data_IF_800297878006
#
_entry.id   IF_800297878006
#
_cell.length_a   1.000
_cell.length_b   1.000
_cell.length_c   1.000
_cell.angle_alpha   90.00
_cell.angle_beta   90.00
_cell.angle_gamma   90.00
#
_symmetry.space_group_name_H-M   'P 1'
#
loop_
_entity.id
_entity.type
_entity.pdbx_description
1 polymer ?
#
# COMPACT_ATOMS: atom_id res chain seq x y z
N UNK A 1 -0.03 -6.64 20.24
CA UNK A 1 1.25 -5.84 21.08
C UNK A 1 2.49 -7.33 21.28
N UNK A 2 3.85 -7.33 20.63
CA UNK A 2 4.68 -8.19 20.18
C UNK A 2 5.57 -7.89 21.70
N UNK A 3 6.52 -8.52 21.94
CA UNK A 3 7.86 -8.28 22.85
C UNK A 3 8.70 -7.06 22.30
N UNK A 4 8.53 -7.49 21.19
CA UNK A 4 9.52 -5.63 20.44
C UNK A 4 9.17 -4.54 20.76
N UNK A 5 7.44 -4.38 20.68
CA UNK A 5 6.50 -3.18 20.68
C UNK A 5 6.46 -2.86 21.90
N UNK A 6 6.10 -3.93 23.23
CA UNK A 6 7.07 -3.20 24.52
C UNK A 6 8.01 -2.89 24.72
N UNK A 7 9.03 -3.08 24.37
CA UNK A 7 10.63 -2.57 24.67
C UNK A 7 10.51 -1.31 24.43
N UNK A 8 10.34 -0.91 23.04
CA UNK A 8 10.40 0.11 22.25
C UNK A 8 8.95 1.30 22.83
N UNK A 9 8.05 0.77 23.38
CA UNK A 9 7.10 1.62 23.72
C UNK A 9 7.40 2.43 25.71
N UNK A 10 8.34 2.02 26.07
CA UNK A 10 8.74 2.82 27.25
C UNK A 10 9.42 4.08 27.06
N UNK A 11 9.99 4.05 25.86
CA UNK A 11 10.32 5.83 25.68
C UNK A 11 9.83 6.85 25.25
N UNK A 12 8.73 6.07 24.83
CA UNK A 12 7.01 7.24 23.91
C UNK A 12 7.14 8.18 24.90
N UNK A 13 7.61 9.39 24.41
CA UNK A 13 6.78 10.97 24.92
C UNK A 13 5.11 10.67 24.78
N UNK A 14 4.12 10.53 25.45
CA UNK A 14 3.04 10.90 25.24
C UNK A 14 2.21 11.99 24.37
N UNK A 15 2.89 13.05 24.61
CA UNK A 15 2.54 14.42 24.47
C UNK A 15 3.28 14.50 22.28
N UNK A 16 3.87 13.94 21.93
CA UNK A 16 4.50 13.97 20.60
C UNK A 16 3.60 12.59 20.08
N UNK A 17 2.65 11.42 20.42
CA UNK A 17 2.66 10.84 20.00
C UNK A 17 1.12 11.15 18.94
N UNK A 18 0.65 10.96 17.75
CA UNK A 18 -1.06 11.38 17.62
C UNK A 18 -1.14 10.41 16.25
N UNK A 19 -2.62 9.31 16.92
CA UNK A 19 -2.64 8.52 15.95
C UNK A 19 -3.20 9.04 14.72
N UNK A 20 -3.45 7.40 13.94
CA UNK A 20 -3.27 7.83 12.56
C UNK A 20 -4.56 8.68 12.13
N UNK A 21 -6.22 8.32 12.61
CA UNK A 21 -7.16 9.28 12.11
C UNK A 21 -6.52 11.32 12.28
N UNK A 22 -6.28 11.02 13.20
CA UNK A 22 -5.82 12.43 13.74
C UNK A 22 -5.14 13.52 12.65
N UNK A 23 -3.61 12.41 12.22
CA UNK A 23 -3.25 12.92 11.14
C UNK A 23 -3.72 12.90 10.01
N UNK A 24 -4.75 12.00 9.53
CA UNK A 24 -5.55 11.99 8.02
C UNK A 24 -6.49 13.34 8.61
N UNK A 25 -6.60 13.95 9.34
CA UNK A 25 -7.51 14.84 9.63
C UNK A 25 -6.86 16.24 9.46
N UNK A 26 -5.21 16.17 9.58
CA UNK A 26 -4.58 17.11 9.35
C UNK A 26 -3.82 17.11 8.01
N UNK A 27 -4.00 16.23 7.29
CA UNK A 27 -3.31 15.76 6.28
C UNK A 27 -4.38 16.45 4.89
N UNK A 28 -5.85 16.53 5.34
CA UNK A 28 -7.00 16.78 4.45
C UNK A 28 -6.73 18.47 4.63
N UNK A 29 -6.68 18.89 5.79
CA UNK A 29 -5.97 20.20 6.50
C UNK A 29 -5.10 21.18 5.61
N UNK A 30 -4.03 20.42 4.60
CA UNK A 30 -2.28 20.69 4.33
C UNK A 30 -1.28 21.07 5.52
N UNK A 31 -1.79 20.18 6.73
CA UNK A 31 -1.13 20.59 7.87
C UNK A 31 -0.05 19.65 8.11
N UNK A 32 0.23 18.72 6.89
CA UNK A 32 1.05 17.42 7.36
C UNK A 32 2.02 17.68 6.27
N UNK A 33 3.46 17.57 6.35
CA UNK A 33 4.73 17.61 5.65
C UNK A 33 4.95 15.76 5.14
N UNK A 34 5.37 16.04 4.01
CA UNK A 34 6.17 14.15 3.82
C UNK A 34 7.43 14.65 3.60
N UNK A 35 8.04 13.28 4.00
CA UNK A 35 9.19 13.46 4.07
C UNK A 35 9.67 12.01 3.06
N UNK A 36 9.93 12.23 1.53
CA UNK A 36 10.42 11.09 1.21
C UNK A 36 11.90 10.27 1.16
N UNK A 37 11.87 8.86 1.03
CA UNK A 37 13.02 8.23 0.90
C UNK A 37 14.11 8.41 0.81
N UNK A 38 15.06 8.42 1.47
CA UNK A 38 16.91 9.24 0.99
C UNK A 38 17.61 7.94 0.89
N UNK A 39 18.46 7.96 -0.10
CA UNK A 39 19.49 6.80 -0.39
C UNK A 39 20.85 7.08 0.99
N UNK A 40 19.69 6.73 2.28
CA UNK A 40 21.14 6.35 3.43
C UNK A 40 21.90 4.97 3.44
N UNK A 41 22.93 5.30 4.06
CA UNK A 41 23.71 3.50 4.21
C UNK A 41 23.46 2.92 5.58
N UNK A 42 23.52 4.05 6.63
CA UNK A 42 23.29 2.97 7.89
C UNK A 42 22.30 4.31 8.95
N UNK A 43 21.90 4.22 10.12
CA UNK A 43 21.11 4.35 10.80
C UNK A 43 21.21 6.05 10.98
N UNK A 44 22.90 6.18 11.23
CA UNK A 44 23.14 7.76 11.81
C UNK A 44 23.12 8.61 10.78
N UNK A 45 23.20 8.37 9.75
CA UNK A 45 22.62 9.40 8.03
C UNK A 45 21.51 9.44 7.89
N UNK A 46 20.30 8.15 8.17
CA UNK A 46 19.25 8.55 8.15
C UNK A 46 18.61 9.61 9.82
N UNK A 47 19.15 9.35 10.68
CA UNK A 47 18.93 10.31 11.76
C UNK A 47 19.06 11.52 11.04
N UNK A 48 20.65 11.69 10.91
CA UNK A 48 20.53 13.32 10.88
C UNK A 48 19.83 13.71 9.33
N UNK A 49 19.20 12.84 8.05
CA UNK A 49 18.62 13.17 7.37
C UNK A 49 17.24 13.46 7.92
N UNK A 50 16.24 12.81 8.30
CA UNK A 50 14.93 13.20 9.35
C UNK A 50 15.23 14.18 10.29
N UNK A 51 16.26 14.11 10.84
CA UNK A 51 15.84 15.82 11.65
C UNK A 51 15.97 16.57 10.90
N UNK A 52 16.83 16.52 9.56
CA UNK A 52 17.39 17.99 9.03
C UNK A 52 15.68 18.24 7.83
N UNK A 53 15.29 17.54 7.60
CA UNK A 53 13.94 17.07 7.13
C UNK A 53 12.17 17.82 8.00
N UNK A 54 12.65 17.30 9.38
CA UNK A 54 11.48 17.68 10.17
C UNK A 54 11.70 19.34 10.61
N UNK A 55 12.94 19.48 10.39
CA UNK A 55 13.37 20.74 11.06
C UNK A 55 13.00 21.70 9.98
N UNK A 56 13.19 21.33 8.36
CA UNK A 56 12.67 22.20 7.34
C UNK A 56 10.76 22.25 7.21
N UNK A 57 10.16 20.91 7.82
CA UNK A 57 8.63 21.06 7.64
C UNK A 57 8.30 21.75 8.74
N UNK A 58 8.84 21.72 10.00
CA UNK A 58 8.60 23.05 11.01
C UNK A 58 8.90 24.01 10.83
N UNK A 59 9.90 24.56 10.26
CA UNK A 59 10.01 25.78 10.11
C UNK A 59 8.52 26.40 8.70
N UNK A 60 8.56 25.42 7.71
CA UNK A 60 7.43 25.64 6.69
C UNK A 60 5.72 25.74 7.30
N UNK A 61 5.80 25.75 8.66
CA UNK A 61 5.21 25.98 9.63
C UNK A 61 3.73 24.65 9.28
N UNK A 62 4.55 23.09 9.04
CA UNK A 62 3.65 22.09 8.98
C UNK A 62 3.12 21.34 10.92
N UNK A 63 2.13 21.04 11.19
CA UNK A 63 2.00 20.65 12.13
C UNK A 63 3.07 19.11 12.75
N UNK A 64 3.22 18.24 11.36
CA UNK A 64 3.07 16.82 11.65
C UNK A 64 3.69 16.60 10.00
N UNK A 65 4.80 15.46 10.34
CA UNK A 65 5.93 15.04 9.13
C UNK A 65 5.07 13.43 9.00
N UNK A 66 5.05 12.79 7.65
CA UNK A 66 4.49 11.63 7.80
C UNK A 66 5.66 11.30 6.86
N UNK A 67 6.51 9.69 7.30
CA UNK A 67 7.88 9.38 6.45
C UNK A 67 7.57 7.54 6.85
N UNK A 68 8.11 7.12 5.64
CA UNK A 68 8.18 7.21 4.46
C UNK A 68 7.52 7.68 3.34
N UNK A 69 7.44 8.58 2.49
CA UNK A 69 6.61 9.11 1.96
C UNK A 69 7.29 10.08 0.63
N UNK A 70 6.94 9.74 -0.79
CA UNK A 70 7.69 10.76 -1.30
C UNK A 70 6.97 12.56 -1.48
N UNK A 71 5.55 11.56 -2.00
CA UNK A 71 4.78 12.96 -2.28
C UNK A 71 3.22 12.35 -1.71
N UNK A 72 2.68 11.65 -2.18
CA UNK A 72 1.60 10.51 -1.88
C UNK A 72 1.17 8.76 -2.24
N UNK A 73 0.13 8.45 -1.62
CA UNK A 73 -0.58 6.99 -1.52
C UNK A 73 -0.19 6.90 -2.97
N UNK A 74 0.36 7.37 -3.82
CA UNK A 74 0.33 6.82 -5.80
C UNK A 74 2.11 6.27 -5.65
N UNK A 75 3.54 6.66 -4.61
CA UNK A 75 4.40 6.70 -4.67
C UNK A 75 5.07 5.28 -4.28
N UNK A 76 6.02 5.06 -3.57
CA UNK A 76 6.33 3.78 -2.32
C UNK A 76 6.09 5.05 -1.11
N UNK A 77 5.91 4.47 -0.51
CA UNK A 77 5.61 4.88 1.01
C UNK A 77 5.14 4.38 2.40
N UNK A 78 5.72 3.44 2.45
CA UNK A 78 5.93 2.24 3.80
C UNK A 78 7.43 1.41 4.01
N UNK A 79 7.10 1.19 4.95
CA UNK A 79 8.74 0.22 5.46
C UNK A 79 8.35 -1.08 5.95
N UNK A 80 9.47 -2.21 5.47
CA UNK A 80 9.15 -3.41 6.19
C UNK A 80 9.34 -3.09 7.79
N UNK A 81 8.36 -3.85 8.45
CA UNK A 81 8.83 -3.60 10.00
C UNK A 81 8.61 -5.26 10.41
N UNK A 82 7.72 -6.02 10.27
CA UNK A 82 7.54 -7.30 10.10
C UNK A 82 7.71 -8.69 9.14
N UNK A 83 8.24 -9.48 9.15
CA UNK A 83 8.30 -10.70 8.94
C UNK A 83 7.66 -12.14 9.36
N UNK A 84 6.61 -12.55 8.50
CA UNK A 84 6.36 -13.74 9.44
C UNK A 84 6.90 -15.49 8.87
N UNK A 85 6.97 -16.38 9.55
CA UNK A 85 6.70 -16.46 10.92
C UNK A 85 7.49 -15.23 11.72
N UNK A 86 7.23 -14.61 12.83
CA UNK A 86 7.90 -13.90 13.71
C UNK A 86 9.47 -14.34 13.86
N UNK A 87 10.25 -13.77 13.74
CA UNK A 87 11.55 -14.05 13.98
C UNK A 87 12.47 -14.69 12.83
N UNK A 88 11.68 -14.90 12.08
CA UNK A 88 12.40 -15.70 10.95
C UNK A 88 12.98 -14.19 9.91
N UNK A 89 13.69 -14.57 8.85
CA UNK A 89 14.12 -13.80 7.92
C UNK A 89 13.42 -13.35 6.78
N UNK A 90 11.86 -13.83 6.80
CA UNK A 90 11.08 -13.92 5.90
C UNK A 90 11.62 -14.34 4.49
N UNK A 91 11.01 -14.09 3.74
CA UNK A 91 10.71 -14.52 2.08
C UNK A 91 11.68 -13.12 1.27
N UNK A 92 11.96 -13.81 0.14
CA UNK A 92 12.94 -12.22 -0.57
C UNK A 92 11.49 -11.45 -0.76
N UNK A 93 12.26 -10.44 -1.42
CA UNK A 93 11.30 -9.49 -2.21
C UNK A 93 10.18 -10.09 -3.19
N UNK A 94 9.50 -9.27 -3.82
CA UNK A 94 8.98 -9.21 -4.95
C UNK A 94 8.59 -8.38 -5.48
N UNK A 95 8.09 -8.26 -6.92
CA UNK A 95 8.20 -7.21 -7.86
C UNK A 95 7.46 -6.11 -7.40
N UNK A 96 8.17 -4.41 -7.32
CA UNK A 96 7.36 -3.25 -6.66
C UNK A 96 7.12 -3.41 -5.42
N UNK A 97 7.72 -4.24 -4.95
CA UNK A 97 7.30 -4.09 -3.35
C UNK A 97 8.42 -3.28 -2.27
N UNK A 98 8.21 -2.55 -1.51
CA UNK A 98 9.03 -1.38 -0.97
C UNK A 98 10.31 -1.60 -0.36
N UNK A 99 10.81 -1.89 -0.89
CA UNK A 99 12.71 -1.64 -0.56
C UNK A 99 13.39 -0.83 0.13
N UNK A 100 13.12 -0.49 1.40
CA UNK A 100 13.24 0.22 2.32
C UNK A 100 14.85 -0.59 3.01
N UNK A 101 16.00 -0.15 2.93
CA UNK A 101 16.91 -0.45 3.92
C UNK A 101 16.10 -0.59 5.33
N UNK A 102 16.58 -2.09 6.01
CA UNK A 102 16.16 -2.16 7.23
C UNK A 102 16.47 -1.11 8.21
N UNK A 103 17.39 -0.46 8.12
CA UNK A 103 17.41 0.29 9.39
C UNK A 103 16.55 2.11 9.03
N UNK A 104 15.85 2.04 8.03
CA UNK A 104 14.61 2.82 8.24
C UNK A 104 13.77 2.96 9.13
N UNK A 105 12.84 1.87 9.64
CA UNK A 105 11.95 1.53 10.52
C UNK A 105 12.91 2.21 12.06
N UNK A 106 14.10 1.22 12.21
CA UNK A 106 15.01 2.16 13.59
C UNK A 106 15.18 3.24 13.69
N UNK A 107 15.61 3.82 12.54
CA UNK A 107 16.00 5.63 12.56
C UNK A 107 14.96 6.48 12.82
N UNK A 108 13.87 6.01 12.03
CA UNK A 108 12.14 6.48 12.38
C UNK A 108 11.53 6.19 13.69
N UNK A 109 11.80 5.31 14.56
CA UNK A 109 11.28 4.84 16.03
C UNK A 109 12.82 5.88 16.96
N UNK A 110 13.53 5.98 16.58
CA UNK A 110 14.62 6.79 17.17
C UNK A 110 14.72 8.17 17.21
N UNK A 111 13.51 8.78 15.96
CA UNK A 111 13.45 10.11 16.10
C UNK A 111 11.92 10.15 16.17
N UNK A 112 11.45 9.31 17.09
CA UNK A 112 9.73 9.65 17.69
C UNK A 112 8.92 9.63 16.74
N UNK A 113 8.98 8.68 15.30
CA UNK A 113 8.20 8.55 14.53
C UNK A 113 7.42 7.21 14.59
N UNK A 114 5.94 7.35 14.85
CA UNK A 114 5.16 6.23 15.03
C UNK A 114 4.15 5.78 14.29
N UNK A 115 4.48 4.22 13.85
CA UNK A 115 3.24 4.22 12.82
C UNK A 115 1.58 4.18 13.28
N UNK A 116 1.73 4.84 12.20
CA UNK A 116 -0.21 5.69 12.08
C UNK A 116 -1.02 4.70 10.91
N UNK A 117 -0.13 4.01 10.40
CA UNK A 117 -1.22 2.84 9.04
C UNK A 117 -0.39 1.55 9.21
N UNK A 118 -0.70 0.63 8.84
CA UNK A 118 -0.49 -1.16 8.59
C UNK A 118 -0.67 -1.36 7.34
N UNK A 119 -0.17 -2.18 6.73
CA UNK A 119 -0.36 -2.94 5.04
C UNK A 119 0.18 -4.30 5.52
N UNK A 120 -0.50 -5.46 4.84
CA UNK A 120 0.12 -6.46 4.77
C UNK A 120 0.56 -6.79 3.24
N UNK A 121 1.06 -7.95 3.12
CA UNK A 121 1.56 -8.44 2.07
C UNK A 121 0.97 -10.30 2.40
N UNK A 122 0.01 -11.08 2.16
CA UNK A 122 -0.06 -12.71 2.05
C UNK A 122 -0.02 -13.33 1.04
N UNK A 123 0.23 -14.35 0.81
CA UNK A 123 0.67 -15.39 -0.16
C UNK A 123 -0.59 -16.46 0.14
N UNK A 124 -1.00 -17.11 -1.11
CA UNK A 124 -1.95 -17.98 -1.51
C UNK A 124 -0.81 -19.18 -2.40
N UNK A 125 -0.74 -20.43 -1.78
CA UNK A 125 0.04 -21.44 -2.26
C UNK A 125 -0.71 -22.74 -2.35
N UNK A 126 -2.00 -22.86 -2.55
CA UNK A 126 -3.24 -23.39 -2.81
C UNK A 126 -4.32 -23.35 -3.87
N UNK A 127 -3.78 -22.94 -4.96
CA UNK A 127 -4.24 -22.19 -6.08
C UNK A 127 -5.42 -22.77 -6.38
N UNK A 128 -6.01 -23.94 -5.97
CA UNK A 128 -7.24 -25.18 -6.09
C UNK A 128 -8.38 -24.65 -5.36
N UNK A 129 -7.85 -23.77 -4.13
CA UNK A 129 -9.13 -23.30 -3.50
C UNK A 129 -10.29 -22.54 -4.38
N UNK A 130 -11.08 -22.75 -4.55
CA UNK A 130 -12.67 -22.10 -4.89
C UNK A 130 -13.18 -21.40 -3.69
N UNK A 131 -13.73 -20.08 -3.93
CA UNK A 131 -14.51 -19.73 -3.36
C UNK A 131 -16.05 -20.18 -3.99
N UNK A 132 -16.48 -20.63 -2.55
CA UNK A 132 -18.34 -21.78 -3.10
C UNK A 132 -19.33 -20.55 -3.51
N UNK A 133 -19.18 -19.25 -3.62
CA UNK A 133 -19.98 -18.32 -3.76
C UNK A 133 -20.02 -17.79 -5.66
N UNK A 134 -18.55 -18.44 -5.89
CA UNK A 134 -18.27 -18.03 -6.81
C UNK A 134 -18.96 -18.10 -8.15
N UNK A 135 -19.72 -19.15 -8.17
CA UNK A 135 -20.79 -19.59 -9.28
C UNK A 135 -21.93 -18.29 -9.34
N UNK A 136 -22.55 -18.38 -8.23
CA UNK A 136 -23.49 -17.51 -7.92
C UNK A 136 -23.35 -16.37 -8.05
N UNK A 137 -22.22 -15.54 -7.81
CA UNK A 137 -21.53 -14.26 -8.51
C UNK A 137 -21.70 -13.99 -9.34
N UNK A 138 -20.92 -15.04 -10.65
CA UNK A 138 -20.47 -15.11 -11.66
C UNK A 138 -22.48 -15.32 -12.49
N UNK A 139 -22.88 -16.21 -12.18
CA UNK A 139 -24.43 -15.83 -12.64
C UNK A 139 -25.28 -14.33 -12.63
N UNK A 140 -25.07 -14.03 -11.30
CA UNK A 140 -25.28 -12.47 -11.03
C UNK A 140 -25.12 -11.47 -11.55
N UNK A 141 -23.71 -11.45 -12.07
CA UNK A 141 -23.23 -10.33 -12.31
C UNK A 141 -23.11 -10.71 -13.66
N UNK A 142 -23.37 -11.73 -14.69
CA UNK A 142 -23.41 -11.59 -15.86
C UNK A 142 -25.38 -11.15 -15.99
N UNK A 143 -26.37 -11.48 -15.49
CA UNK A 143 -26.77 -11.67 -15.76
C UNK A 143 -27.64 -9.63 -14.93
N UNK A 144 -26.92 -9.12 -14.99
CA UNK A 144 -26.80 -7.73 -14.91
C UNK A 144 -26.50 -6.81 -15.59
N UNK A 145 -25.75 -7.87 -16.74
CA UNK A 145 -25.20 -7.20 -17.89
C UNK A 145 -23.38 -7.08 -17.40
N UNK A 146 -22.72 -7.46 -16.44
CA UNK A 146 -21.77 -7.06 -16.35
C UNK A 146 -20.28 -8.33 -16.96
N UNK A 147 -19.98 -8.05 -18.09
CA UNK A 147 -18.69 -8.56 -18.50
C UNK A 147 -17.65 -8.55 -17.74
N UNK A 148 -17.08 -9.89 -17.59
CA UNK A 148 -15.51 -9.99 -17.54
C UNK A 148 -14.51 -10.15 -18.53
N UNK A 149 -13.40 -9.38 -18.88
CA UNK A 149 -12.60 -9.44 -19.77
C UNK A 149 -11.50 -9.41 -19.18
N UNK A 150 -10.12 -9.14 -19.89
CA UNK A 150 -8.85 -8.78 -19.93
C UNK A 150 -8.84 -7.49 -20.83
N UNK A 151 -8.04 -6.54 -19.76
CA UNK A 151 -8.16 -5.11 -20.57
C UNK A 151 -6.96 -5.29 -21.99
N UNK A 152 -7.59 -4.58 -22.55
CA UNK A 152 -6.68 -4.47 -24.16
C UNK A 152 -5.34 -3.39 -23.89
N UNK A 153 -4.39 -4.51 -23.91
CA UNK A 153 -3.28 -3.33 -24.30
C UNK A 153 -2.61 -2.69 -25.63
N UNK A 154 -3.16 -3.49 -26.26
CA UNK A 154 -3.08 -3.03 -28.24
C UNK A 154 -3.94 -1.81 -28.20
N UNK A 155 -4.75 -1.81 -27.50
CA UNK A 155 -5.18 0.20 -27.45
C UNK A 155 -5.42 0.20 -25.84
N UNK A 156 -4.52 1.01 -25.08
CA UNK A 156 -4.85 0.72 -23.64
C UNK A 156 -5.12 2.09 -23.15
N UNK A 157 -5.88 3.05 -23.69
CA UNK A 157 -6.66 4.43 -23.60
C UNK A 157 -7.43 4.57 -23.33
N UNK A 158 -8.55 3.68 -23.70
CA UNK A 158 -10.01 3.50 -23.06
C UNK A 158 -10.30 2.46 -21.85
N UNK A 159 -9.22 2.23 -21.39
CA UNK A 159 -9.33 0.64 -20.35
C UNK A 159 -8.60 1.85 -18.97
N UNK A 160 -7.28 2.50 -19.34
CA UNK A 160 -6.68 3.26 -18.34
C UNK A 160 -7.90 4.37 -17.89
N UNK A 161 -8.33 4.20 -19.05
CA UNK A 161 -9.04 5.98 -18.62
C UNK A 161 -10.71 5.47 -17.36
N UNK A 162 -10.89 4.02 -18.39
CA UNK A 162 -11.82 3.76 -16.97
C UNK A 162 -11.83 3.56 -16.03
N UNK A 163 -9.90 2.51 -16.01
CA UNK A 163 -9.49 2.38 -14.72
C UNK A 163 -9.46 3.27 -13.54
N UNK A 164 -8.85 4.68 -14.24
CA UNK A 164 -8.79 5.93 -13.62
C UNK A 164 -10.04 6.09 -12.95
N UNK A 165 -11.54 6.46 -13.62
CA UNK A 165 -12.64 6.90 -13.43
C UNK A 165 -12.72 5.84 -11.70
N UNK A 166 -12.79 4.15 -12.16
CA UNK A 166 -12.59 3.39 -10.94
C UNK A 166 -11.94 4.12 -10.01
N UNK A 167 -10.65 4.13 -10.21
CA UNK A 167 -9.89 4.20 -9.36
C UNK A 167 -9.73 5.73 -7.83
N UNK A 168 -10.43 6.51 -8.49
CA UNK A 168 -10.86 7.82 -7.67
C UNK A 168 -12.01 7.79 -7.23
N UNK A 169 -12.54 7.22 -7.80
CA UNK A 169 -13.90 6.97 -6.57
C UNK A 169 -13.57 5.65 -5.50
N UNK A 170 -13.14 4.56 -5.88
CA UNK A 170 -12.93 3.69 -5.27
C UNK A 170 -12.10 3.71 -3.93
N UNK A 171 -11.00 4.50 -4.28
CA UNK A 171 -9.88 4.68 -3.43
C UNK A 171 -10.33 6.54 -2.59
N UNK A 172 -11.25 7.17 -3.19
CA UNK A 172 -11.53 8.56 -2.33
C UNK A 172 -11.51 8.39 -0.51
N UNK A 173 -11.89 7.78 -0.23
CA UNK A 173 -11.93 7.30 0.84
C UNK A 173 -10.76 6.14 2.04
N UNK A 174 -9.55 6.28 1.26
CA UNK A 174 -8.78 5.38 1.37
C UNK A 174 -7.64 6.89 2.53
N UNK A 175 -7.04 5.81 3.45
CA UNK A 175 -6.33 6.65 4.47
C UNK A 175 -4.77 7.28 3.69
N UNK A 176 -5.03 8.57 4.10
CA UNK A 176 -4.01 9.65 3.33
C UNK A 176 -4.46 9.90 1.96
N UNK A 177 -5.20 9.11 1.00
CA UNK A 177 -5.40 9.46 -0.06
C UNK A 177 -5.36 11.07 -0.23
N UNK A 178 -4.89 11.17 -1.83
CA UNK A 178 -5.03 12.44 -2.24
C UNK A 178 -5.42 12.35 -3.55
N UNK A 179 -6.30 12.75 -4.45
CA UNK A 179 -6.59 12.25 -5.77
C UNK A 179 -5.63 12.68 -7.24
N UNK A 180 -5.02 12.34 -7.98
CA UNK A 180 -4.31 13.04 -9.07
C UNK A 180 -5.27 13.18 -10.40
N UNK A 181 -4.79 13.85 -10.78
CA UNK A 181 -5.13 14.70 -12.32
C UNK A 181 -5.34 13.20 -13.39
N UNK A 182 -6.06 12.42 -14.45
CA UNK A 182 -6.13 12.35 -15.41
C UNK A 182 -4.91 11.59 -15.81
N UNK A 183 -4.25 13.09 -16.21
CA UNK A 183 -2.88 13.15 -16.81
C UNK A 183 -1.83 12.43 -16.25
N UNK A 184 -1.33 12.60 -14.66
CA UNK A 184 -0.51 12.18 -14.18
C UNK A 184 -0.69 10.52 -13.95
N UNK A 185 -1.93 10.21 -13.62
CA UNK A 185 -2.33 8.91 -13.74
C UNK A 185 -1.90 8.26 -15.05
N UNK A 186 -2.36 8.46 -16.19
CA UNK A 186 -1.62 7.91 -17.62
C UNK A 186 -0.03 8.13 -17.30
N UNK A 187 0.56 9.20 -17.11
CA UNK A 187 2.13 9.19 -17.05
C UNK A 187 2.87 8.18 -16.06
N UNK A 188 1.73 8.22 -15.11
CA UNK A 188 2.67 7.05 -14.23
C UNK A 188 2.43 5.83 -14.37
N UNK A 189 0.99 5.63 -15.15
CA UNK A 189 1.07 3.78 -15.44
C UNK A 189 1.30 3.43 -16.84
N UNK A 190 1.83 4.57 -17.84
CA UNK A 190 1.95 4.31 -19.17
C UNK A 190 3.36 3.56 -19.55
N UNK A 191 4.65 3.84 -18.48
CA UNK A 191 5.71 2.89 -18.86
C UNK A 191 5.56 1.78 -17.91
N UNK A 192 4.45 1.12 -17.30
CA UNK A 192 3.87 -0.25 -17.02
C UNK A 192 3.68 -1.00 -18.31
N UNK A 193 3.03 -0.57 -18.92
CA UNK A 193 2.31 -1.10 -20.04
C UNK A 193 2.84 -1.76 -21.02
N UNK A 194 4.35 -2.24 -21.25
CA UNK A 194 5.21 -3.25 -21.86
C UNK A 194 5.36 -3.90 -20.86
N UNK A 195 5.37 -3.98 -19.54
CA UNK A 195 5.52 -4.69 -18.82
C UNK A 195 4.77 -5.90 -18.14
N UNK A 196 3.26 -5.40 -18.72
CA UNK A 196 1.65 -6.22 -18.03
C UNK A 196 1.63 -7.32 -19.07
N UNK A 197 0.81 -8.22 -18.43
CA UNK A 197 0.13 -8.86 -19.23
C UNK A 197 -1.36 -8.75 -19.23
N UNK A 198 -1.86 -8.62 -20.20
CA UNK A 198 -3.50 -8.53 -20.61
C UNK A 198 -4.31 -9.16 -20.10
N UNK A 199 -3.48 -10.89 -19.95
CA UNK A 199 -4.47 -11.81 -19.15
C UNK A 199 -4.47 -11.56 -17.60
N UNK A 200 -3.72 -10.51 -16.53
CA UNK A 200 -3.53 -10.15 -15.60
C UNK A 200 -4.63 -9.38 -15.24
N UNK A 201 -4.72 -8.22 -16.09
CA UNK A 201 -5.31 -6.94 -15.94
C UNK A 201 -7.26 -7.36 -15.96
N UNK A 202 -7.85 -7.82 -15.28
CA UNK A 202 -9.11 -7.81 -15.82
C UNK A 202 -10.40 -6.92 -15.45
N UNK A 203 -11.26 -6.60 -16.15
CA UNK A 203 -12.02 -5.43 -16.08
C UNK A 203 -13.48 -6.30 -16.17
N UNK A 204 -14.31 -5.76 -15.20
CA UNK A 204 -15.75 -5.73 -14.93
C UNK A 204 -16.31 -4.31 -15.54
N UNK A 205 -16.92 -4.68 -17.17
CA UNK A 205 -17.43 -3.56 -17.71
C UNK A 205 -18.95 -3.99 -17.68
N UNK A 206 -19.82 -2.45 -17.66
CA UNK A 206 -21.48 -2.97 -17.84
C UNK A 206 -21.82 -1.82 -18.68
N UNK A 207 -22.51 -2.16 -20.02
CA UNK A 207 -22.92 -0.94 -20.97
C UNK A 207 -21.67 -0.08 -21.48
N UNK A 208 -20.56 -0.53 -21.94
CA UNK A 208 -19.69 0.34 -22.11
C UNK A 208 -18.86 0.90 -21.05
N UNK A 209 -18.94 0.29 -19.66
CA UNK A 209 -18.53 1.66 -18.60
C UNK A 209 -17.63 0.72 -17.88
N UNK A 210 -16.53 0.85 -17.12
CA UNK A 210 -15.75 0.12 -16.39
C UNK A 210 -16.50 0.37 -14.89
N UNK A 211 -17.19 -0.84 -14.52
CA UNK A 211 -17.17 -0.44 -12.47
C UNK A 211 -16.62 -1.11 -11.41
N UNK A 212 -15.19 -2.35 -12.17
CA UNK A 212 -14.36 -2.49 -11.39
C UNK A 212 -12.97 -2.86 -12.15
N UNK A 213 -12.40 -3.41 -11.22
CA UNK A 213 -11.14 -4.07 -12.10
C UNK A 213 -9.81 -4.88 -11.04
N UNK A 214 -9.29 -5.79 -12.00
CA UNK A 214 -8.26 -6.25 -10.85
C UNK A 214 -6.75 -6.23 -11.71
N UNK A 215 -5.80 -5.60 -10.86
CA UNK A 215 -4.40 -5.17 -11.10
C UNK A 215 -3.65 -6.10 -10.77
N UNK A 216 -2.98 -7.36 -11.63
CA UNK A 216 -2.18 -8.77 -11.59
C UNK A 216 -1.05 -8.53 -12.23
N UNK A 217 0.08 -9.00 -11.69
CA UNK A 217 1.36 -8.49 -12.32
C UNK A 217 2.37 -9.92 -12.44
N UNK A 218 2.77 -10.29 -12.89
CA UNK A 218 3.93 -11.44 -12.99
C UNK A 218 4.96 -10.62 -11.92
N UNK A 219 5.65 -11.85 -11.32
CA UNK A 219 6.70 -11.38 -9.93
C UNK A 219 8.30 -11.13 -11.27
N UNK A 220 8.43 -10.27 -11.61
CA UNK A 220 9.50 -9.93 -12.52
C UNK A 220 10.58 -10.23 -11.64
N UNK A 221 10.98 -10.25 -10.84
CA UNK A 221 11.98 -10.70 -9.78
C UNK A 221 12.61 -12.55 -10.36
N UNK A 222 11.60 -13.28 -10.84
CA UNK A 222 11.91 -14.31 -11.07
C UNK A 222 12.24 -15.37 -10.08
N UNK A 223 10.87 -15.46 -9.36
CA UNK A 223 11.58 -16.52 -8.31
C UNK A 223 11.29 -18.16 -9.07
N UNK A 224 11.43 -18.94 -8.05
CA UNK A 224 12.03 -20.28 -8.70
C UNK A 224 10.45 -20.96 -9.04
N UNK A 225 9.74 -20.41 -8.27
CA UNK A 225 8.17 -20.50 -8.45
C UNK A 225 7.09 -19.69 -9.34
N UNK A 226 6.65 -20.00 -10.44
CA UNK A 226 6.11 -19.45 -10.93
C UNK A 226 4.88 -18.66 -10.17
N UNK A 227 4.96 -17.02 -9.84
CA UNK A 227 4.15 -15.89 -8.86
C UNK A 227 3.34 -14.75 -9.30
N UNK A 228 2.45 -15.15 -9.69
CA UNK A 228 1.53 -13.73 -9.14
C UNK A 228 1.44 -13.15 -8.40
N UNK A 229 1.50 -11.59 -8.84
CA UNK A 229 0.89 -9.98 -7.36
C UNK A 229 -0.40 -9.60 -8.07
N UNK A 230 -1.25 -9.93 -7.40
CA UNK A 230 -2.21 -9.22 -6.95
C UNK A 230 -2.07 -7.95 -6.59
N UNK A 231 -1.88 -6.70 -6.78
CA UNK A 231 -1.55 -5.81 -6.06
C UNK A 231 -2.76 -4.55 -6.31
N UNK A 232 -4.09 -4.75 -7.07
CA UNK A 232 -5.13 -3.82 -6.79
C UNK A 232 -6.21 -4.58 -7.22
N UNK A 233 -7.59 -4.26 -6.77
CA UNK A 233 -8.95 -4.74 -7.11
C UNK A 233 -9.28 -3.41 -6.34
N UNK A 234 -10.11 -2.96 -7.14
CA UNK A 234 -10.98 -1.56 -7.20
C UNK A 234 -12.68 -1.89 -7.74
N UNK A 235 -13.77 -1.40 -6.96
CA UNK A 235 -14.85 -1.80 -7.64
C UNK A 235 -15.46 -0.16 -7.45
N UNK A 236 -16.81 -0.03 -7.77
CA UNK A 236 -17.23 1.41 -7.63
C UNK A 236 -18.14 1.11 -6.65
N UNK A 237 -18.52 1.88 -5.63
CA UNK A 237 -19.65 1.48 -4.61
C UNK A 237 -21.02 1.58 -5.05
N UNK A 238 -21.87 0.86 -3.88
CA UNK A 238 -23.31 0.93 -4.43
C UNK A 238 -23.59 -0.92 -3.89
N UNK A 239 -24.79 -0.72 -3.83
CA UNK A 239 -25.67 -2.16 -3.29
C UNK A 239 -25.61 -2.76 -4.55
N UNK A 240 -25.42 -2.42 -6.20
CA UNK A 240 -25.38 -3.14 -7.12
C UNK A 240 -24.27 -3.93 -7.44
N UNK A 241 -22.96 -3.60 -6.82
CA UNK A 241 -21.57 -4.01 -6.55
C UNK A 241 -21.33 -4.68 -5.97
N UNK A 242 -22.01 -5.05 -4.85
CA UNK A 242 -21.99 -5.54 -3.75
C UNK A 242 -21.42 -7.24 -3.99
N UNK A 243 -20.26 -7.41 -4.05
CA UNK A 243 -19.20 -8.41 -3.98
C UNK A 243 -18.72 -8.71 -5.09
N UNK A 244 -18.61 -7.76 -6.42
CA UNK A 244 -18.01 -7.76 -7.48
C UNK A 244 -16.81 -7.55 -7.04
N UNK A 245 -15.45 -7.07 -5.55
CA UNK A 245 -14.48 -7.34 -5.55
C UNK A 245 -14.05 -8.99 -5.14
N UNK A 246 -15.12 -9.49 -4.79
CA UNK A 246 -14.67 -11.20 -4.96
C UNK A 246 -14.83 -11.50 -5.93
N UNK A 247 -16.22 -11.65 -6.88
CA UNK A 247 -15.79 -12.10 -7.93
C UNK A 247 -14.84 -11.96 -8.83
N UNK A 248 -14.30 -10.72 -9.16
CA UNK A 248 -12.98 -10.23 -9.58
C UNK A 248 -11.70 -11.19 -8.95
N UNK A 249 -11.68 -11.28 -7.85
CA UNK A 249 -10.27 -11.87 -7.39
C UNK A 249 -10.53 -13.58 -7.08
N UNK A 250 -11.59 -14.23 -7.49
CA UNK A 250 -12.12 -15.53 -7.49
C UNK A 250 -11.74 -15.77 -8.49
N UNK A 251 -12.01 -15.06 -9.63
CA UNK A 251 -11.66 -15.34 -11.15
C UNK A 251 -10.43 -15.08 -11.92
N UNK A 252 -9.95 -14.34 -11.03
CA UNK A 252 -8.36 -13.95 -11.10
C UNK A 252 -7.82 -15.16 -10.24
N UNK A 253 -7.71 -15.56 -9.68
CA UNK A 253 -7.02 -17.15 -9.18
C UNK A 253 -7.41 -18.29 -9.86
N UNK A 254 -8.67 -18.13 -10.23
CA UNK A 254 -9.03 -19.77 -11.14
C UNK A 254 -8.28 -19.27 -12.12
N UNK A 255 -8.10 -17.91 -12.95
CA UNK A 255 -7.57 -18.10 -14.30
C UNK A 255 -6.00 -18.11 -13.95
N UNK A 256 -5.09 -17.89 -12.44
CA UNK A 256 -3.88 -18.15 -12.53
C UNK A 256 -3.52 -20.07 -12.45
N UNK A 257 -4.43 -20.41 -12.06
CA UNK A 257 -4.39 -22.07 -11.47
C UNK A 257 -4.86 -22.48 -12.68
N UNK A 258 -5.43 -22.35 -13.85
CA UNK A 258 -5.70 -22.70 -15.07
C UNK A 258 -4.45 -22.56 -16.11
N UNK A 259 -3.84 -21.41 -15.46
CA UNK A 259 -2.30 -21.14 -16.64
C UNK A 259 -1.40 -21.51 -15.58
N UNK A 260 -0.96 -22.62 -14.54
CA UNK A 260 0.02 -22.98 -14.50
C UNK A 260 0.52 -22.55 -12.99
N UNK A 261 0.20 -21.40 -12.43
CA UNK A 261 0.68 -20.54 -11.87
C UNK A 261 0.63 -21.70 -10.36
N UNK A 262 1.07 -20.97 -9.52
CA UNK A 262 1.46 -21.97 -8.29
C UNK A 262 1.86 -21.23 -6.99
N UNK A 263 1.54 -19.91 -7.09
CA UNK A 263 1.78 -18.85 -6.12
C UNK A 263 0.89 -17.51 -6.33
N UNK A 264 0.02 -17.22 -5.59
CA UNK A 264 -0.37 -15.62 -5.43
C UNK A 264 -0.14 -14.71 -4.52
N UNK A 265 0.61 -13.61 -4.53
CA UNK A 265 1.15 -12.46 -3.32
C UNK A 265 -0.34 -11.75 -3.80
N UNK A 266 -0.99 -11.00 -2.16
CA UNK A 266 -2.30 -10.42 -2.46
C UNK A 266 -1.43 -9.30 -1.53
N UNK A 267 -0.88 -8.11 -2.26
CA UNK A 267 -0.02 -6.90 -2.33
C UNK A 267 -0.64 -6.12 -1.25
N UNK A 268 0.04 -5.77 -0.05
CA UNK A 268 0.49 -3.89 0.75
C UNK A 268 -1.25 -3.48 0.71
N UNK A 269 -1.91 -4.57 1.36
CA UNK A 269 -3.27 -4.20 1.57
C UNK A 269 -3.00 -3.43 2.99
N UNK A 270 -3.83 -2.56 3.10
CA UNK A 270 -4.07 -1.36 4.41
C UNK A 270 -4.78 -2.23 5.45
N UNK A 271 -4.46 -2.57 6.36
CA UNK A 271 -5.11 -3.28 7.58
C UNK A 271 -6.78 -2.87 7.67
N UNK A 272 -7.36 -1.29 7.12
CA UNK A 272 -8.85 -1.55 7.49
C UNK A 272 -9.58 -1.40 6.07
N UNK A 273 -8.94 -1.97 4.97
CA UNK A 273 -9.13 -2.28 3.47
C UNK A 273 -10.20 -3.45 3.81
N UNK A 274 -11.01 -3.36 2.69
CA UNK A 274 -12.00 -4.96 2.76
C UNK A 274 -11.06 -5.77 1.83
N UNK A 275 -10.16 -5.92 1.15
CA UNK A 275 -9.28 -6.48 0.33
C UNK A 275 -8.70 -6.91 0.99
N UNK A 276 -8.06 -7.40 2.75
CA UNK A 276 -8.18 -8.28 3.65
C UNK A 276 -9.00 -9.39 4.08
N UNK A 277 -10.52 -9.17 3.89
CA UNK A 277 -11.48 -10.07 4.19
C UNK A 277 -11.46 -10.94 2.65
N UNK A 278 -11.28 -10.39 1.47
CA UNK A 278 -11.29 -11.12 0.29
C UNK A 278 -9.85 -12.10 0.00
N UNK A 279 -8.88 -11.96 0.67
CA UNK A 279 -7.26 -12.23 0.85
C UNK A 279 -7.24 -13.48 1.64
N UNK A 280 -8.10 -12.96 3.24
CA UNK A 280 -7.40 -13.71 4.46
C UNK A 280 -8.70 -15.36 4.20
N UNK A 281 -9.41 -15.12 2.74
CA UNK A 281 -9.94 -16.80 2.26
C UNK A 281 -8.85 -17.40 1.54
N UNK A 282 -7.71 -17.16 1.13
CA UNK A 282 -7.27 -17.24 0.23
C UNK A 282 -5.71 -17.62 0.67
N UNK A 283 -5.45 -16.73 1.34
CA UNK A 283 -3.70 -16.38 1.56
C UNK A 283 -3.44 -15.89 3.10
N UNK A 284 -2.07 -16.15 3.18
CA UNK A 284 -1.88 -15.64 4.86
C UNK A 284 -0.37 -14.76 4.83
N UNK A 285 -0.75 -14.07 5.86
CA UNK A 285 -0.01 -12.63 5.87
C UNK A 285 1.53 -13.74 6.20
N UNK A 286 2.54 -12.98 5.73
CA UNK A 286 4.11 -13.19 5.43
C UNK A 286 4.92 -12.08 5.66
N UNK A 287 4.52 -10.69 5.27
CA UNK A 287 4.69 -9.29 5.28
C UNK A 287 4.03 -8.48 6.09
N UNK A 288 4.64 -7.23 7.18
CA UNK A 288 3.85 -6.18 7.52
C UNK A 288 4.72 -5.03 7.20
N UNK A 289 3.81 -3.73 6.78
CA UNK A 289 4.63 -2.66 6.58
C UNK A 289 3.88 -1.80 7.55
N UNK A 290 5.02 -0.48 7.65
CA UNK A 290 4.55 0.35 8.53
C UNK A 290 4.49 2.30 7.78
N UNK A 291 3.67 3.28 7.64
CA UNK A 291 3.83 3.91 7.70
C UNK A 291 3.85 4.82 8.99
N UNK A 292 4.35 5.53 9.28
CA UNK A 292 4.91 6.57 10.30
C UNK A 292 4.58 8.00 10.44
N UNK A 293 4.42 8.46 11.39
CA UNK A 293 4.37 10.11 11.57
C UNK A 293 4.81 10.11 12.82
N UNK A 294 5.46 11.85 12.69
CA UNK A 294 5.85 12.70 14.13
C UNK A 294 5.33 13.88 14.08
N UNK A 295 5.15 14.19 15.32
CA UNK A 295 4.30 15.95 15.48
C UNK A 295 5.15 16.69 15.26
N UNK A 296 5.19 17.89 14.80
CA UNK A 296 7.07 18.67 14.60
C UNK A 296 6.52 19.81 15.88
N UNK A 297 7.20 20.06 16.53
CA UNK A 297 7.75 21.06 17.17
C UNK A 297 8.76 21.43 18.13
N UNK A 298 9.10 22.47 18.29
CA UNK A 298 10.26 23.79 18.27
C UNK A 298 11.24 21.91 19.34
N UNK A 299 12.54 22.37 17.98
CA UNK A 299 13.11 21.10 18.67
C UNK A 299 14.09 21.82 19.82
N UNK A 300 14.56 21.28 21.05
CA UNK A 300 15.15 21.66 22.69
C UNK A 300 16.56 21.49 22.06
N UNK A 301 17.26 22.32 20.76
CA UNK A 301 18.26 22.38 20.93
C UNK A 301 18.64 23.72 21.28
N UNK A 302 19.05 24.06 22.71
CA UNK A 302 19.49 24.79 23.18
C UNK A 302 19.46 24.74 24.91
N UNK A 303 19.36 24.00 25.40
CA UNK A 303 20.12 24.15 27.18
C UNK A 303 21.87 23.34 26.34
N UNK A 304 22.63 24.63 25.89
CA UNK A 304 23.26 25.49 27.30
C UNK A 304 23.75 25.14 28.41
N UNK A 305 25.03 24.34 28.16
CA UNK A 305 25.71 24.12 28.85
C UNK A 305 26.25 25.53 29.47
N UNK A 306 25.76 26.15 29.92
CA UNK A 306 26.96 27.52 30.88
C UNK A 306 27.42 26.87 31.62
N UNK A 307 28.27 26.30 31.74
CA UNK A 307 29.40 26.35 32.85
C UNK A 307 30.07 27.60 32.22
N UNK A 308 29.66 28.93 33.38
CA UNK A 308 30.42 29.62 33.61
C UNK A 308 29.75 29.94 34.99
N UNK A 309 30.91 28.82 35.80
CA UNK A 309 32.03 29.60 36.85
C UNK A 309 30.81 30.32 37.80
N UNK A 310 30.72 29.99 38.72
CA UNK A 310 30.98 30.14 40.49
C UNK A 310 31.71 28.48 40.92
#
# INVERSE_FOLDING_TARGET
MTKGERRLSVLANPSLHCNGAKIHQWWQQGRVGTIAPASTTNVEQTLTYLRAECDRLYKAGYAAAIAPIARNTWHNYRCIVEHYPIGSSGRPLFWQEPDLPSHWPSALYQEDFYPIAHYYSAECVDLTQVDPRYPELCDRFLRQGVQLRSANLNRPEPDLNGIYQVAIIAFARNFLFTPIDQSEFLQRYQPLLPLLDSKWVLIAERAGAIVGFVLGLPDLLAPPTPTLILKTVACLPGRQWAGLGRWLVAAFHHRAHKQGYQRIIHALMHQANPSLNLSRRYAQPFRRYALFSKVLSQSQSSLGLDHSLD
#
